data_IF_818266132402
#
_entry.id   IF_818266132402
#
_cell.length_a   1.000
_cell.length_b   1.000
_cell.length_c   1.000
_cell.angle_alpha   90.00
_cell.angle_beta   90.00
_cell.angle_gamma   90.00
#
_symmetry.space_group_name_H-M   'P 1'
#
loop_
_entity.id
_entity.type
_entity.pdbx_description
1 polymer ?
#
# COMPACT_ATOMS: atom_id res chain seq x y z
N UNK A 1 21.04 -9.62 20.89
CA UNK A 1 20.73 -8.45 20.45
C UNK A 1 19.74 -7.38 21.00
N UNK A 2 20.14 -6.17 21.41
CA UNK A 2 18.68 -4.97 22.09
C UNK A 2 18.52 -4.80 20.71
N UNK A 3 17.15 -5.72 21.02
CA UNK A 3 16.01 -4.83 20.49
C UNK A 3 15.50 -3.66 20.87
N UNK A 4 15.53 -2.31 19.82
CA UNK A 4 15.43 -0.84 20.43
C UNK A 4 13.98 -0.70 19.82
N UNK A 5 13.67 -0.07 20.54
CA UNK A 5 11.88 0.40 20.54
C UNK A 5 11.78 1.74 19.80
N UNK A 6 11.30 1.46 18.70
CA UNK A 6 10.90 2.69 17.53
C UNK A 6 10.00 3.31 18.48
N UNK A 7 10.16 4.44 18.28
CA UNK A 7 8.92 5.74 18.18
C UNK A 7 8.28 6.24 17.27
N UNK A 8 7.07 5.17 17.00
CA UNK A 8 6.03 5.02 16.10
C UNK A 8 4.88 6.30 16.31
N UNK A 9 4.54 6.78 15.28
CA UNK A 9 3.17 7.23 15.50
C UNK A 9 2.58 7.22 14.24
N UNK A 10 1.11 7.32 14.21
CA UNK A 10 0.11 6.88 13.18
C UNK A 10 -0.76 8.45 12.81
N UNK A 11 -0.74 8.53 11.13
CA UNK A 11 -1.33 10.15 10.56
C UNK A 11 -2.81 9.17 10.48
N UNK A 12 -3.49 10.10 10.59
CA UNK A 12 -5.33 9.11 10.48
C UNK A 12 -5.88 8.15 11.12
N UNK A 13 -5.18 8.77 12.51
CA UNK A 13 -5.05 7.25 13.44
C UNK A 13 -6.51 7.11 13.69
N UNK A 14 -7.79 7.80 13.58
CA UNK A 14 -9.17 7.40 13.65
C UNK A 14 -9.66 7.05 12.42
N UNK A 15 -9.35 7.11 11.24
CA UNK A 15 -9.79 6.33 10.17
C UNK A 15 -9.50 5.08 10.11
N UNK A 16 -10.17 4.27 9.53
CA UNK A 16 -10.59 2.84 9.35
C UNK A 16 -8.73 2.19 9.18
N UNK A 17 -8.14 2.45 8.26
CA UNK A 17 -6.72 1.96 8.42
C UNK A 17 -5.74 1.83 9.70
N UNK A 18 -5.89 3.36 10.26
CA UNK A 18 -5.63 3.96 11.02
C UNK A 18 -5.51 3.00 13.03
N UNK A 19 -7.26 2.97 12.68
CA UNK A 19 -7.49 2.01 13.77
C UNK A 19 -6.52 0.71 14.12
N UNK A 20 -6.74 0.06 12.47
CA UNK A 20 -5.87 -1.42 12.35
C UNK A 20 -4.70 -1.05 12.76
N UNK A 21 -4.01 -0.36 12.31
CA UNK A 21 -2.11 0.25 12.09
C UNK A 21 -2.22 0.12 14.10
N UNK A 22 -2.91 1.25 14.49
CA UNK A 22 -3.09 1.44 16.30
C UNK A 22 -2.53 -0.30 16.96
N UNK A 23 -4.18 -0.97 16.38
CA UNK A 23 -4.12 -2.21 17.14
C UNK A 23 -3.27 -3.38 16.92
N UNK A 24 -2.66 -3.21 15.70
CA UNK A 24 -1.54 -4.15 14.89
C UNK A 24 -0.15 -3.80 15.82
N UNK A 25 0.16 -2.46 16.15
CA UNK A 25 1.39 -1.81 16.71
C UNK A 25 1.57 -2.38 18.00
N UNK A 26 0.05 -2.38 18.80
CA UNK A 26 -0.24 -3.06 20.44
C UNK A 26 0.67 -4.37 20.42
N UNK A 27 0.30 -4.72 19.04
CA UNK A 27 0.45 -6.36 19.13
C UNK A 27 2.23 -6.37 18.92
N UNK A 28 3.10 -5.70 18.90
CA UNK A 28 4.59 -5.59 18.52
C UNK A 28 5.46 -4.88 19.56
N UNK A 29 6.60 -5.89 20.20
CA UNK A 29 7.40 -5.14 21.06
C UNK A 29 8.29 -4.36 20.42
N UNK A 30 8.65 -3.99 19.25
CA UNK A 30 9.53 -3.17 18.48
C UNK A 30 8.87 -1.63 18.03
N UNK A 31 7.48 -1.79 18.74
CA UNK A 31 7.01 0.07 18.88
C UNK A 31 7.01 0.59 19.68
N UNK A 32 7.09 1.75 19.85
CA UNK A 32 6.08 2.32 21.60
C UNK A 32 5.17 3.16 20.54
N UNK A 33 3.88 3.56 20.63
CA UNK A 33 3.24 4.53 19.90
C UNK A 33 3.26 5.40 21.13
N UNK A 34 3.40 6.80 20.05
CA UNK A 34 4.02 8.03 21.17
C UNK A 34 3.26 9.01 20.10
N UNK A 35 2.68 9.13 19.35
CA UNK A 35 1.98 10.00 18.67
C UNK A 35 0.54 9.66 17.71
N UNK A 36 -0.58 10.26 17.93
CA UNK A 36 -1.68 9.87 16.94
C UNK A 36 -2.06 11.17 16.31
N UNK A 37 -2.29 11.19 15.25
CA UNK A 37 -2.66 12.19 14.36
C UNK A 37 -3.89 12.42 13.84
N UNK A 38 -4.53 13.52 13.92
CA UNK A 38 -5.92 13.73 12.78
C UNK A 38 -5.67 15.29 12.02
N UNK A 39 -6.93 15.41 11.32
CA UNK A 39 -7.00 16.26 10.51
C UNK A 39 -7.21 17.65 11.59
N UNK A 40 -6.78 18.37 11.51
CA UNK A 40 -7.55 20.31 11.92
C UNK A 40 -8.76 20.48 12.06
N UNK A 41 -9.27 20.80 13.11
CA UNK A 41 -10.79 20.32 13.35
C UNK A 41 -11.45 19.13 13.31
N UNK A 42 -11.24 18.16 13.39
CA UNK A 42 -11.44 16.74 13.51
C UNK A 42 -11.86 16.71 15.28
N UNK A 43 -13.26 16.06 15.20
CA UNK A 43 -14.19 16.33 16.45
C UNK A 43 -13.34 15.35 18.06
N UNK A 44 -12.48 14.28 17.41
CA UNK A 44 -11.82 13.27 18.15
C UNK A 44 -10.41 14.44 18.87
N UNK A 45 -10.15 15.52 18.44
CA UNK A 45 -8.76 16.29 18.87
C UNK A 45 -8.65 16.33 20.29
N UNK A 46 -7.74 16.43 21.42
CA UNK A 46 -7.93 16.60 22.71
C UNK A 46 -8.19 15.47 23.28
N UNK A 47 -9.17 14.35 22.62
CA UNK A 47 -9.43 13.20 23.01
C UNK A 47 -7.91 12.30 23.48
N UNK A 48 -8.27 11.36 24.96
CA UNK A 48 -7.62 10.73 25.71
C UNK A 48 -7.36 9.47 24.49
N UNK A 49 -6.30 8.50 23.68
CA UNK A 49 -6.41 7.55 22.91
C UNK A 49 -6.89 6.63 23.54
N UNK A 50 -6.73 6.56 25.12
CA UNK A 50 -7.40 5.16 25.64
C UNK A 50 -8.87 5.15 25.43
N UNK A 51 -10.14 6.29 25.20
CA UNK A 51 -10.95 6.18 25.34
C UNK A 51 -11.54 5.20 24.09
N UNK A 52 -10.64 5.67 23.20
CA UNK A 52 -10.94 4.57 21.67
C UNK A 52 -10.30 3.19 22.03
N UNK A 53 -8.80 3.57 22.68
CA UNK A 53 -8.28 2.31 22.22
C UNK A 53 -7.74 1.54 23.76
N UNK A 54 -8.84 1.58 24.38
CA UNK A 54 -8.45 1.01 25.75
C UNK A 54 -7.18 0.82 26.46
N UNK A 55 -6.71 0.05 25.54
CA UNK A 55 -5.44 -0.38 26.30
C UNK A 55 -3.97 0.36 26.14
N UNK A 56 -4.31 1.50 25.35
CA UNK A 56 -3.39 2.36 25.20
C UNK A 56 -2.94 2.95 26.50
N UNK A 57 -2.22 3.73 26.79
CA UNK A 57 -1.80 4.66 27.89
C UNK A 57 -2.49 6.15 28.11
N UNK A 58 -2.71 5.82 28.80
CA UNK A 58 -3.63 6.97 29.35
C UNK A 58 -3.50 8.56 29.14
N UNK A 59 -2.31 8.95 29.07
CA UNK A 59 -1.54 10.09 28.62
C UNK A 59 -1.38 10.41 26.94
N UNK A 60 -1.93 9.49 26.28
CA UNK A 60 -1.69 9.46 24.69
C UNK A 60 -2.61 10.00 23.98
N UNK A 61 -2.99 11.82 23.64
CA UNK A 61 -3.92 12.34 23.22
C UNK A 61 -3.67 12.46 21.69
N UNK A 62 -4.92 12.88 21.31
CA UNK A 62 -5.27 12.79 19.40
C UNK A 62 -4.86 14.45 19.34
N UNK A 63 -3.63 14.20 18.53
CA UNK A 63 -3.50 15.79 18.10
C UNK A 63 -3.18 15.95 16.60
N UNK A 64 -3.77 17.23 16.50
CA UNK A 64 -3.58 18.02 14.71
C UNK A 64 -2.08 18.34 14.02
N UNK A 65 -1.42 18.38 15.63
CA UNK A 65 0.04 19.22 15.40
C UNK A 65 0.87 18.21 15.18
N UNK A 66 1.39 18.03 13.77
CA UNK A 66 2.17 17.50 12.97
C UNK A 66 3.56 17.46 13.21
N UNK A 67 3.84 19.21 13.12
CA UNK A 67 5.13 19.33 14.07
C UNK A 67 5.51 18.48 15.41
N UNK A 68 4.33 18.18 16.43
CA UNK A 68 4.73 18.18 17.65
C UNK A 68 5.08 16.89 17.78
N UNK A 69 4.10 16.15 17.13
CA UNK A 69 4.30 14.31 16.14
C UNK A 69 5.54 14.15 15.97
N UNK A 70 6.15 14.78 14.71
CA UNK A 70 7.34 14.05 14.25
C UNK A 70 8.28 14.50 15.12
N UNK A 71 8.66 15.21 15.94
CA UNK A 71 9.35 16.15 17.13
C UNK A 71 9.88 14.97 17.90
N UNK A 72 8.68 13.82 18.29
CA UNK A 72 8.97 13.16 18.78
C UNK A 72 9.05 11.75 18.47
N UNK A 73 8.57 11.41 17.39
CA UNK A 73 8.88 10.03 16.38
C UNK A 73 10.38 9.44 15.74
N UNK A 74 10.47 8.43 15.45
CA UNK A 74 11.22 7.69 14.76
C UNK A 74 10.88 7.31 13.50
N UNK A 75 9.62 7.19 13.37
CA UNK A 75 8.75 6.66 12.00
C UNK A 75 7.50 7.07 12.16
N UNK A 76 6.54 7.36 11.02
CA UNK A 76 5.22 7.62 11.03
C UNK A 76 4.82 6.63 10.26
N UNK A 77 3.20 6.09 10.20
CA UNK A 77 2.98 5.57 9.08
C UNK A 77 1.26 6.36 8.66
N UNK A 78 1.54 6.41 7.35
CA UNK A 78 0.27 7.49 6.65
C UNK A 78 -0.24 6.70 5.36
N UNK A 79 -1.70 6.68 5.66
CA UNK A 79 -2.58 6.12 4.89
C UNK A 79 -4.07 7.33 5.19
N UNK A 80 -3.51 8.51 4.61
CA UNK A 80 -4.76 9.29 4.75
C UNK A 80 -4.84 9.71 3.14
N UNK A 81 -4.55 10.97 2.93
CA UNK A 81 -5.02 11.18 1.27
C UNK A 81 -3.44 11.77 0.24
N UNK A 82 -3.78 11.69 -0.78
CA UNK A 82 -2.33 11.87 -1.33
C UNK A 82 -1.95 13.93 -1.30
N UNK A 83 -2.77 14.96 -0.53
CA UNK A 83 -2.11 16.20 -0.40
C UNK A 83 -1.74 15.83 0.98
N UNK A 84 -2.31 15.36 2.02
CA UNK A 84 -1.87 15.11 3.03
C UNK A 84 -0.87 14.61 3.39
N UNK A 85 -0.31 13.24 2.64
CA UNK A 85 1.18 12.40 2.33
C UNK A 85 2.42 13.05 2.25
N UNK A 86 1.73 14.27 1.36
CA UNK A 86 2.85 15.22 0.57
C UNK A 86 3.50 15.76 1.27
N UNK A 87 2.80 16.64 2.40
CA UNK A 87 3.05 17.27 3.94
C UNK A 87 3.42 16.83 4.76
N UNK A 88 3.36 15.52 5.11
CA UNK A 88 3.84 14.88 6.34
C UNK A 88 5.19 14.03 5.45
N UNK A 89 5.38 13.89 4.15
CA UNK A 89 6.64 13.39 3.51
C UNK A 89 7.71 14.70 3.38
N UNK A 90 7.29 15.89 3.49
CA UNK A 90 7.56 17.05 3.27
C UNK A 90 8.17 18.09 5.01
N UNK A 91 7.74 17.27 6.04
CA UNK A 91 7.82 17.56 7.30
C UNK A 91 8.31 16.37 7.65
N UNK A 92 8.50 15.10 7.25
CA UNK A 92 9.00 14.11 7.94
C UNK A 92 10.34 14.26 7.81
N UNK A 93 11.24 14.62 6.65
CA UNK A 93 12.13 15.04 6.05
C UNK A 93 12.95 15.92 6.51
N UNK A 94 12.05 16.85 7.15
CA UNK A 94 13.00 18.13 7.96
C UNK A 94 13.37 17.75 9.44
N UNK A 95 12.30 16.48 9.87
CA UNK A 95 12.90 16.08 11.26
C UNK A 95 13.51 14.72 11.14
N UNK A 96 14.03 14.08 9.92
CA UNK A 96 14.55 12.70 9.67
C UNK A 96 14.10 11.76 9.92
N UNK A 97 12.60 11.97 10.13
CA UNK A 97 11.51 10.53 10.40
C UNK A 97 10.93 9.78 9.61
N UNK A 98 11.22 8.25 9.64
CA UNK A 98 11.21 7.27 8.61
C UNK A 98 10.12 7.69 8.24
N UNK A 99 9.11 8.02 6.90
CA UNK A 99 7.63 7.76 6.42
C UNK A 99 7.14 6.70 5.53
N UNK A 100 6.43 5.68 6.48
CA UNK A 100 5.41 4.92 5.27
C UNK A 100 4.04 5.18 5.16
N UNK A 101 4.25 5.36 4.23
CA UNK A 101 2.88 6.15 2.83
C UNK A 101 2.08 4.80 1.96
N UNK A 102 0.93 4.14 2.77
CA UNK A 102 0.49 3.51 2.13
C UNK A 102 -0.88 4.39 1.36
N UNK A 103 -0.97 5.50 1.27
CA UNK A 103 -1.85 6.27 0.58
C UNK A 103 -1.66 5.91 -1.14
N UNK A 104 -3.04 5.84 -1.63
CA UNK A 104 -2.85 5.97 -3.27
C UNK A 104 -3.52 7.14 -3.74
N UNK A 105 -3.48 7.09 -5.27
CA UNK A 105 -4.23 8.30 -5.62
C UNK A 105 -2.94 9.40 -6.21
N UNK A 106 -1.76 9.63 -5.75
CA UNK A 106 -1.16 10.34 -6.59
C UNK A 106 -0.87 10.86 -8.03
N UNK A 107 -1.19 12.18 -7.73
CA UNK A 107 -0.36 12.45 -9.24
C UNK A 107 0.87 12.61 -9.81
N UNK A 108 1.54 13.00 -10.73
CA UNK A 108 2.88 13.00 -11.43
C UNK A 108 3.33 13.98 -10.23
N UNK A 109 2.86 14.79 -10.39
CA UNK A 109 3.87 16.17 -9.93
C UNK A 109 3.95 16.15 -7.92
N UNK A 110 2.94 14.92 -7.65
CA UNK A 110 2.83 14.78 -5.94
C UNK A 110 3.96 13.60 -5.56
N UNK A 111 4.01 12.95 -6.41
CA UNK A 111 5.34 11.63 -6.84
C UNK A 111 6.23 12.42 -6.42
N UNK A 112 6.45 12.93 -7.81
CA UNK A 112 7.54 14.02 -7.95
C UNK A 112 8.60 14.73 -6.37
N UNK A 113 7.49 15.43 -5.74
CA UNK A 113 7.51 15.72 -4.48
C UNK A 113 7.94 15.20 -3.68
N UNK A 114 7.25 13.87 -3.15
CA UNK A 114 7.42 12.68 -2.68
C UNK A 114 9.51 12.63 -2.79
N UNK A 115 9.70 11.86 -3.98
CA UNK A 115 10.95 11.24 -4.38
C UNK A 115 12.29 12.70 -4.18
N UNK A 116 11.59 14.84 -4.33
CA UNK A 116 12.69 15.33 -3.79
C UNK A 116 13.21 15.00 -2.58
N UNK A 117 12.24 14.73 -1.71
CA UNK A 117 12.25 14.80 0.31
C UNK A 117 13.14 13.54 0.46
N UNK A 118 12.90 12.79 -0.50
CA UNK A 118 13.38 11.09 0.47
C UNK A 118 14.74 11.46 0.19
N UNK A 119 15.20 11.85 -0.58
CA UNK A 119 16.90 12.08 -0.22
C UNK A 119 17.36 12.75 0.91
N UNK A 120 16.58 13.16 2.17
CA UNK A 120 16.86 13.70 3.33
C UNK A 120 16.10 12.83 4.51
N UNK A 121 15.41 11.87 4.33
CA UNK A 121 15.01 10.38 5.00
C UNK A 121 14.61 9.63 4.19
N UNK A 122 13.83 8.35 4.90
CA UNK A 122 14.20 6.98 4.22
C UNK A 122 12.51 7.01 4.00
N UNK A 123 11.73 6.95 2.91
CA UNK A 123 10.23 6.54 2.81
C UNK A 123 10.08 5.53 1.50
N UNK A 124 9.25 4.64 2.58
CA UNK A 124 8.58 3.45 1.73
C UNK A 124 7.02 4.06 1.45
N UNK A 125 6.81 3.84 -0.26
CA UNK A 125 5.68 4.56 -0.08
C UNK A 125 4.80 2.99 -1.15
N UNK A 126 4.19 2.71 -1.02
CA UNK A 126 2.94 1.32 -1.91
C UNK A 126 1.61 1.38 -2.01
N UNK A 127 1.27 1.21 -3.35
CA UNK A 127 0.06 0.94 -3.54
C UNK A 127 -0.77 0.49 -2.94
N UNK A 128 0.23 -0.98 -2.24
CA UNK A 128 -0.75 -2.24 -1.41
C UNK A 128 0.30 -2.55 -0.69
N UNK A 129 0.48 -2.42 0.87
CA UNK A 129 1.13 -3.07 1.98
C UNK A 129 1.43 -4.63 1.95
N UNK A 130 0.10 -5.59 1.18
CA UNK A 130 0.10 -7.22 1.55
C UNK A 130 1.43 -7.35 0.96
N UNK A 131 2.17 -8.42 1.63
CA UNK A 131 3.21 -9.16 1.09
C UNK A 131 2.51 -9.69 0.28
N UNK A 132 1.62 -10.40 0.17
CA UNK A 132 0.91 -11.88 -0.66
C UNK A 132 0.78 -11.04 -1.84
N UNK A 133 0.19 -10.17 -2.20
CA UNK A 133 0.24 -9.00 -3.16
C UNK A 133 1.56 -8.74 -3.84
N UNK A 134 2.44 -8.65 -2.71
CA UNK A 134 3.62 -8.09 -3.65
C UNK A 134 4.57 -8.67 -3.85
N UNK A 135 4.37 -10.28 -3.34
CA UNK A 135 5.04 -11.47 -4.30
C UNK A 135 4.18 -12.36 -5.66
N UNK A 136 2.85 -11.58 -5.94
CA UNK A 136 2.40 -11.86 -6.49
C UNK A 136 2.32 -11.20 -7.91
N UNK A 137 2.86 -9.79 -7.54
CA UNK A 137 3.22 -9.07 -8.85
C UNK A 137 4.59 -8.89 -8.89
N UNK A 138 5.48 -9.50 -8.38
CA UNK A 138 6.85 -10.19 -8.89
C UNK A 138 7.07 -11.33 -9.14
N UNK A 139 6.02 -12.20 -9.03
CA UNK A 139 6.01 -13.93 -9.78
C UNK A 139 5.78 -13.42 -11.11
N UNK A 140 4.27 -13.10 -11.14
CA UNK A 140 3.77 -12.33 -12.15
C UNK A 140 4.48 -12.02 -13.24
N UNK A 141 5.02 -11.32 -12.77
CA UNK A 141 5.97 -9.94 -13.51
C UNK A 141 7.46 -11.28 -14.46
N UNK A 142 8.18 -12.29 -13.57
CA UNK A 142 8.83 -13.31 -13.73
C UNK A 142 8.44 -14.02 -15.00
N UNK A 143 7.02 -14.58 -14.74
CA UNK A 143 6.25 -15.50 -15.19
C UNK A 143 6.10 -14.92 -16.78
N UNK A 144 5.39 -13.49 -17.17
CA UNK A 144 5.25 -12.86 -17.81
C UNK A 144 6.58 -12.74 -18.39
N UNK A 145 7.29 -12.49 -18.06
CA UNK A 145 8.95 -12.60 -19.12
C UNK A 145 9.00 -13.55 -19.57
N UNK A 146 9.15 -14.91 -18.85
CA UNK A 146 9.59 -16.21 -18.99
C UNK A 146 8.74 -16.53 -20.07
N UNK A 147 7.39 -16.14 -20.48
CA UNK A 147 6.71 -16.76 -21.44
C UNK A 147 6.46 -16.25 -22.87
N UNK A 148 6.02 -17.20 -23.79
CA UNK A 148 6.26 -16.19 -25.37
C UNK A 148 4.55 -15.58 -25.54
N UNK A 149 4.45 -15.30 -26.53
CA UNK A 149 3.48 -13.90 -26.84
C UNK A 149 2.39 -15.14 -27.35
N UNK A 150 1.97 -16.23 -26.89
CA UNK A 150 0.98 -17.56 -27.17
C UNK A 150 0.12 -17.55 -25.97
N UNK A 151 0.75 -16.61 -25.16
CA UNK A 151 -0.11 -16.73 -23.62
C UNK A 151 -0.76 -15.59 -23.63
N UNK A 152 -2.54 -15.58 -23.31
CA UNK A 152 -3.17 -14.64 -22.65
C UNK A 152 -3.16 -14.48 -21.72
N UNK A 153 -3.26 -12.77 -21.32
CA UNK A 153 -2.73 -12.65 -19.81
C UNK A 153 -4.38 -12.10 -19.57
N UNK A 154 -5.00 -12.30 -18.23
CA UNK A 154 -5.92 -12.01 -17.23
C UNK A 154 -6.27 -12.03 -16.14
N UNK A 155 -6.40 -10.46 -15.80
CA UNK A 155 -6.53 -10.01 -14.39
C UNK A 155 -7.87 -10.14 -13.57
N UNK A 156 -7.91 -10.96 -12.67
CA UNK A 156 -9.39 -10.99 -12.33
C UNK A 156 -9.67 -10.32 -10.90
N UNK A 157 -10.27 -9.14 -10.90
CA UNK A 157 -10.67 -9.03 -9.05
C UNK A 157 -11.82 -9.21 -8.52
N UNK A 158 -11.59 -9.43 -7.14
CA UNK A 158 -12.89 -9.64 -6.72
C UNK A 158 -12.77 -8.61 -5.18
N UNK A 159 -13.88 -7.65 -4.60
CA UNK A 159 -14.07 -7.20 -3.83
C UNK A 159 -15.41 -6.56 -3.29
N UNK A 160 -15.97 -6.14 -2.07
CA UNK A 160 -16.86 -5.95 -1.80
C UNK A 160 -17.94 -4.58 -2.62
N UNK A 161 -19.04 -4.85 -1.97
CA UNK A 161 -20.17 -4.08 -2.82
C UNK A 161 -20.01 -3.53 -2.59
N UNK A 162 -19.52 -2.25 -1.65
CA UNK A 162 -19.13 -0.75 -1.58
C UNK A 162 -17.85 -0.30 -2.34
N UNK A 163 -17.13 -1.28 -2.99
CA UNK A 163 -15.92 -0.77 -3.87
C UNK A 163 -16.32 0.38 -4.86
N UNK A 164 -15.96 1.31 -5.14
CA UNK A 164 -16.60 2.68 -6.06
C UNK A 164 -15.69 2.64 -7.82
N UNK A 165 -13.94 2.12 -6.99
CA UNK A 165 -13.57 1.74 -8.63
C UNK A 165 -12.76 0.82 -8.93
N UNK A 166 -12.77 0.81 -10.25
CA UNK A 166 -13.00 -0.45 -11.28
C UNK A 166 -12.10 -0.61 -12.34
N UNK A 167 -11.19 -1.01 -13.28
CA UNK A 167 -10.23 -1.80 -12.00
C UNK A 167 -9.62 -1.47 -11.16
N UNK A 168 -9.83 -2.35 -9.47
CA UNK A 168 -8.83 -1.89 -8.45
C UNK A 168 -7.43 -1.59 -8.56
N UNK A 169 -7.21 -0.75 -7.71
CA UNK A 169 -5.53 -0.25 -7.80
C UNK A 169 -4.20 -1.09 -8.11
N UNK A 170 -4.88 -2.10 -7.18
CA UNK A 170 -4.04 -3.45 -7.13
C UNK A 170 -4.30 -4.25 -8.34
N UNK A 171 -4.92 -4.56 -8.35
CA UNK A 171 -5.16 -4.79 -10.53
C UNK A 171 -4.83 -4.28 -11.53
N UNK A 172 -4.99 -2.84 -11.39
CA UNK A 172 -4.02 -1.80 -12.26
C UNK A 172 -2.25 -2.08 -11.87
N UNK A 173 -1.76 -2.35 -10.73
CA UNK A 173 -0.27 -2.97 -10.16
C UNK A 173 0.13 -3.83 -11.08
N UNK A 174 -0.52 -5.29 -10.46
CA UNK A 174 -0.34 -5.87 -11.17
C UNK A 174 0.05 -6.01 -12.48
N UNK A 175 -0.99 -5.34 -13.57
CA UNK A 175 -1.14 -5.40 -14.91
C UNK A 175 0.06 -4.14 -15.45
N UNK A 176 0.38 -3.27 -14.63
CA UNK A 176 1.56 -2.55 -14.95
C UNK A 176 2.53 -2.84 -14.71
N UNK A 177 3.23 -4.13 -13.52
CA UNK A 177 4.22 -4.95 -13.41
C UNK A 177 4.37 -5.39 -15.00
N UNK A 178 3.06 -6.45 -14.97
CA UNK A 178 3.38 -7.47 -16.45
C UNK A 178 3.27 -6.56 -17.63
N UNK A 179 3.11 -5.31 -17.88
CA UNK A 179 3.52 -4.70 -19.04
C UNK A 179 4.73 -4.33 -19.41
N UNK A 180 5.53 -3.29 -18.19
CA UNK A 180 7.03 -3.26 -17.73
C UNK A 180 7.49 -4.35 -18.43
N UNK A 181 7.83 -5.20 -18.32
CA UNK A 181 8.64 -6.91 -18.89
C UNK A 181 8.41 -6.68 -19.95
N UNK A 182 7.57 -6.33 -20.61
CA UNK A 182 7.02 -6.78 -21.97
C UNK A 182 7.88 -4.72 -23.02
N UNK A 183 8.26 -3.85 -22.19
CA UNK A 183 9.04 -3.03 -22.37
C UNK A 183 7.91 -1.53 -23.19
N UNK A 184 6.56 -2.15 -22.54
CA UNK A 184 4.96 -1.19 -23.03
C UNK A 184 4.76 -0.68 -21.67
N UNK A 185 3.50 0.51 -22.17
CA UNK A 185 2.51 0.93 -20.50
C UNK A 185 1.76 0.26 -20.63
N UNK A 186 1.03 0.24 -19.60
CA UNK A 186 -0.05 -0.94 -19.22
C UNK A 186 -1.15 -0.03 -20.03
N UNK A 187 -1.65 1.10 -20.49
CA UNK A 187 -2.72 1.97 -20.78
C UNK A 187 -2.75 1.62 -22.80
N UNK A 188 -1.78 1.11 -23.00
CA UNK A 188 -1.48 0.77 -24.49
C UNK A 188 -1.73 -1.16 -24.24
N UNK A 189 -1.84 -1.75 -23.27
CA UNK A 189 -1.89 -3.19 -23.22
C UNK A 189 -3.54 -3.51 -22.66
N UNK A 190 -4.24 -2.76 -21.59
CA UNK A 190 -5.06 -2.67 -20.82
C UNK A 190 -6.30 -3.17 -21.67
N UNK A 191 -7.62 -4.23 -22.24
CA UNK A 191 -8.68 -4.39 -22.22
C UNK A 191 -9.63 -4.76 -20.75
N UNK A 192 -10.54 -4.03 -20.99
CA UNK A 192 -11.47 -3.66 -20.09
C UNK A 192 -13.21 -3.64 -20.29
N UNK A 193 -13.42 -3.17 -21.32
CA UNK A 193 -14.54 -3.17 -22.69
C UNK A 193 -14.90 -4.77 -22.89
N UNK A 194 -15.92 -5.47 -22.07
CA UNK A 194 -16.14 -7.00 -22.41
C UNK A 194 -17.50 -6.69 -22.17
N UNK A 195 -18.36 -6.30 -23.38
CA UNK A 195 -19.67 -6.53 -22.94
C UNK A 195 -20.08 -7.01 -24.64
N UNK A 196 -21.28 -7.65 -24.69
CA UNK A 196 -21.72 -8.04 -25.98
C UNK A 196 -21.23 -8.88 -27.08
N UNK A 197 -21.10 -8.38 -28.59
CA UNK A 197 -20.78 -9.47 -29.16
C UNK A 197 -19.03 -8.25 -29.65
N UNK A 198 -17.88 -8.96 -28.96
CA UNK A 198 -16.74 -8.21 -29.09
C UNK A 198 -15.85 -8.74 -30.01
N UNK A 199 -16.09 -9.45 -30.50
CA UNK A 199 -15.22 -10.91 -31.61
C UNK A 199 -13.81 -10.94 -31.05
N UNK A 200 -13.48 -11.59 -31.50
CA UNK A 200 -11.87 -12.73 -30.93
C UNK A 200 -10.97 -11.84 -29.61
N UNK A 201 -10.43 -12.21 -28.87
CA UNK A 201 -9.88 -11.82 -27.81
C UNK A 201 -8.64 -11.77 -29.06
N UNK A 202 -8.01 -10.01 -28.62
CA UNK A 202 -6.91 -9.29 -28.97
C UNK A 202 -5.51 -9.88 -29.02
N UNK A 203 -4.57 -10.32 -29.14
CA UNK A 203 -3.81 -10.30 -29.04
C UNK A 203 -2.29 -10.02 -28.33
N UNK A 204 -1.94 -9.96 -27.18
CA UNK A 204 -0.95 -9.02 -26.22
C UNK A 204 -1.37 -8.11 -25.76
N UNK A 205 -2.97 -8.29 -25.22
CA UNK A 205 -3.41 -7.61 -24.75
C UNK A 205 -3.53 -7.88 -23.44
N UNK A 206 -3.41 -6.92 -21.98
CA UNK A 206 -4.13 -7.83 -20.88
C UNK A 206 -5.55 -7.25 -20.25
N UNK A 207 -6.22 -8.53 -20.35
CA UNK A 207 -7.60 -8.13 -19.78
C UNK A 207 -7.56 -7.88 -18.47
N UNK A 208 -9.08 -7.66 -18.14
CA UNK A 208 -9.54 -7.31 -16.32
C UNK A 208 -10.95 -7.40 -16.50
N UNK A 209 -11.03 -8.36 -15.52
CA UNK A 209 -12.33 -8.81 -15.18
C UNK A 209 -12.36 -8.38 -13.49
N UNK A 210 -13.48 -7.77 -13.23
CA UNK A 210 -14.24 -7.31 -12.23
C UNK A 210 -15.59 -7.72 -11.27
N UNK A 211 -15.15 -8.37 -10.39
CA UNK A 211 -16.52 -8.30 -9.31
C UNK A 211 -16.43 -8.04 -8.08
N UNK A 212 -18.15 -7.80 -7.96
CA UNK A 212 -18.27 -7.17 -6.64
C UNK A 212 -19.41 -7.73 -6.17
N UNK A 213 -19.03 -8.19 -4.46
CA UNK A 213 -20.02 -9.06 -3.75
C UNK A 213 -19.73 -9.29 -2.63
N UNK A 214 -20.79 -9.25 -1.54
CA UNK A 214 -20.49 -9.23 -0.13
C UNK A 214 -19.95 -8.05 0.36
N UNK A 215 -18.66 -8.97 1.30
CA UNK A 215 -18.19 -8.05 2.25
C UNK A 215 -16.18 -8.85 1.62
N UNK A 216 -16.11 -8.74 0.53
CA UNK A 216 -14.77 -9.64 0.19
C UNK A 216 -14.03 -8.46 0.10
N UNK A 217 -13.14 -8.83 1.19
CA UNK A 217 -11.72 -8.14 1.11
C UNK A 217 -11.01 -7.62 0.22
N UNK A 218 -10.46 -8.47 -0.79
CA UNK A 218 -9.80 -8.19 -2.26
C UNK A 218 -9.27 -9.45 -2.44
N UNK A 219 -9.10 -9.78 -3.51
CA UNK A 219 -8.71 -11.03 -4.30
C UNK A 219 -8.62 -10.89 -5.56
N UNK A 220 -7.22 -11.17 -6.06
CA UNK A 220 -7.01 -10.95 -7.13
C UNK A 220 -6.25 -12.58 -7.53
N UNK A 221 -6.43 -12.39 -9.05
CA UNK A 221 -5.61 -13.52 -9.71
C UNK A 221 -5.16 -12.73 -10.98
N UNK A 222 -4.00 -13.62 -11.58
CA UNK A 222 -3.49 -13.66 -12.86
C UNK A 222 -3.27 -14.76 -13.51
N UNK A 223 -4.08 -14.68 -14.53
CA UNK A 223 -4.05 -15.83 -15.30
C UNK A 223 -2.94 -15.72 -16.56
N UNK A 224 -2.65 -16.87 -17.40
CA UNK A 224 -1.43 -17.04 -18.24
C UNK A 224 -2.17 -18.26 -18.87
N UNK A 225 -2.84 -18.35 -19.92
CA UNK A 225 -3.52 -19.07 -20.61
C UNK A 225 -2.99 -19.05 -22.15
N UNK A 226 -2.52 -20.49 -21.76
CA UNK A 226 -1.24 -21.04 -23.65
C UNK A 226 -2.54 -21.86 -24.07
N UNK A 227 -1.85 -22.41 -25.02
CA UNK A 227 -1.93 -23.71 -26.34
C UNK A 227 -2.28 -25.01 -25.04
N UNK A 228 -3.14 -25.37 -24.94
CA UNK A 228 -3.09 -26.66 -24.12
C UNK A 228 -3.31 -26.68 -22.91
N UNK A 229 -2.43 -25.37 -21.45
CA UNK A 229 -2.28 -25.15 -20.36
C UNK A 229 -2.76 -23.63 -19.52
N UNK A 230 -2.86 -23.77 -18.51
CA UNK A 230 -2.72 -22.33 -17.73
C UNK A 230 -2.40 -22.42 -16.99
N UNK A 231 -1.64 -21.32 -16.43
CA UNK A 231 -0.83 -21.04 -14.87
C UNK A 231 -1.70 -20.07 -14.56
N UNK A 232 -1.67 -20.21 -13.44
CA UNK A 232 -3.07 -18.89 -12.28
C UNK A 232 -2.45 -18.93 -11.18
N UNK A 233 -1.60 -17.33 -10.95
CA UNK A 233 -1.68 -17.62 -9.67
C UNK A 233 -2.41 -16.22 -8.83
N UNK A 234 -2.88 -16.55 -7.70
CA UNK A 234 -3.49 -16.37 -6.67
C UNK A 234 -3.50 -15.66 -5.07
N UNK A 235 -3.93 -14.83 -4.85
CA UNK A 235 -3.67 -13.96 -3.54
C UNK A 235 -5.63 -13.54 -3.04
N UNK A 236 -5.72 -13.97 -1.58
CA UNK A 236 -7.11 -13.55 -1.18
C UNK A 236 -6.75 -13.34 -0.30
N UNK A 237 -6.94 -11.98 0.44
CA UNK A 237 -6.87 -11.04 1.14
C UNK A 237 -8.28 -11.55 1.81
N UNK A 238 -8.21 -12.33 3.48
CA UNK A 238 -9.07 -12.62 4.32
C UNK A 238 -9.07 -11.26 5.24
N UNK A 239 -8.51 -10.92 5.68
CA UNK A 239 -8.86 -9.70 6.78
C UNK A 239 -7.71 -8.23 6.68
N UNK A 240 -8.04 -7.24 6.51
CA UNK A 240 -7.10 -5.96 6.52
C UNK A 240 -6.45 -5.58 7.18
N UNK A 241 -6.42 -6.40 8.52
CA UNK A 241 -5.25 -6.50 9.06
C UNK A 241 -3.89 -6.47 8.94
N UNK A 242 -3.57 -7.11 7.70
CA UNK A 242 -2.35 -7.97 6.72
C UNK A 242 -1.51 -6.63 6.10
N UNK A 243 -2.52 -5.19 6.21
CA UNK A 243 -2.39 -4.06 5.63
C UNK A 243 -1.18 -3.60 6.76
N UNK A 244 -2.04 -3.30 7.87
CA UNK A 244 -1.37 -2.74 8.85
C UNK A 244 0.18 -3.48 9.49
N UNK A 245 -0.29 -5.10 9.53
CA UNK A 245 0.58 -5.87 9.80
C UNK A 245 2.71 -5.32 9.37
N UNK A 246 1.85 -5.38 7.58
CA UNK A 246 3.25 -4.89 6.57
C UNK A 246 3.55 -4.06 6.53
N UNK A 247 2.41 -2.96 6.75
CA UNK A 247 3.23 -1.02 6.98
C UNK A 247 4.10 -1.64 8.40
N UNK A 248 3.48 -1.92 9.54
CA UNK A 248 4.66 -1.76 10.53
C UNK A 248 5.76 -2.59 10.21
N UNK A 249 5.99 -3.60 9.25
CA UNK A 249 7.11 -4.09 8.78
C UNK A 249 7.96 -3.62 8.33
N UNK A 250 7.42 -3.06 7.26
CA UNK A 250 7.72 -2.20 6.16
C UNK A 250 8.42 -0.99 7.34
N UNK A 251 7.87 -0.40 8.09
CA UNK A 251 8.28 0.76 9.52
C UNK A 251 9.50 0.03 9.82
N UNK A 252 9.87 -0.78 10.44
CA UNK A 252 11.05 -1.62 11.29
C UNK A 252 12.04 -1.82 9.90
N UNK A 253 11.56 -2.17 9.12
CA UNK A 253 12.90 -2.16 7.90
C UNK A 253 13.92 -1.00 7.21
N UNK A 254 12.84 0.14 7.65
CA UNK A 254 12.97 1.57 7.14
C UNK A 254 14.07 2.02 7.78
N UNK A 255 14.09 2.03 9.46
CA UNK A 255 14.63 2.44 10.43
C UNK A 255 16.02 2.14 9.91
N UNK A 256 16.21 1.11 9.22
CA UNK A 256 17.97 -0.09 8.98
C UNK A 256 18.15 1.18 7.36
N UNK A 257 17.26 1.46 6.40
CA UNK A 257 17.48 2.05 5.26
C UNK A 257 18.33 2.57 4.98
N UNK A 258 18.96 3.33 4.52
CA UNK A 258 19.95 4.64 3.90
C UNK A 258 18.30 5.42 3.24
N UNK A 259 18.38 6.39 3.40
CA UNK A 259 17.90 8.04 2.87
C UNK A 259 17.40 7.39 1.36
N UNK A 260 16.29 7.67 0.68
CA UNK A 260 15.53 7.11 -0.31
C UNK A 260 13.84 6.87 -0.25
N UNK A 261 13.90 6.51 -1.43
CA UNK A 261 12.32 6.09 -2.02
C UNK A 261 12.46 5.36 -2.06
N UNK A 262 11.68 4.17 -1.43
CA UNK A 262 11.27 2.47 -1.86
C UNK A 262 9.97 2.35 -1.32
N UNK A 263 10.00 1.10 -2.33
CA UNK A 263 8.79 0.49 -2.05
C UNK A 263 8.67 -1.29 -1.36
N UNK A 264 7.28 -1.77 -1.57
CA UNK A 264 7.41 -3.14 -0.67
C UNK A 264 8.16 -4.06 -1.27
N UNK A 265 8.18 -4.07 -2.76
CA UNK A 265 9.83 -5.04 -3.01
C UNK A 265 11.19 -4.83 -2.41
N UNK A 266 11.64 -3.61 -2.43
CA UNK A 266 12.45 -3.30 -1.79
C UNK A 266 12.44 -3.90 -0.16
N UNK A 267 11.21 -3.51 0.45
CA UNK A 267 11.18 -4.00 1.81
C UNK A 267 10.91 -5.73 1.60
N UNK A 268 10.74 -6.31 0.89
CA UNK A 268 10.58 -7.72 0.64
C UNK A 268 11.70 -8.41 0.17
N UNK A 269 13.06 -7.83 -0.71
CA UNK A 269 14.17 -8.23 -1.09
C UNK A 269 13.63 -9.11 -2.37
N UNK A 270 12.40 -8.29 -3.19
CA UNK A 270 11.98 -9.13 -4.71
C UNK A 270 12.54 -8.34 -5.99
N UNK A 271 12.82 -7.54 -5.30
CA UNK A 271 14.17 -6.99 -7.25
C UNK A 271 14.88 -7.84 -7.77
#
# INVERSE_FOLDING_TARGET
MNNKVHKLSIIGATGRMGQMLVRAAQEKKDFQLVGLLEENGHDLIGTKASELFPSLEKNLVISDSLDKILKISDVVIDFTNPENSVKVAEEAAKYKVVDVIGTTGFSKSQIKKIQNVSKNTTIIRAGNMSLGVNILTGISAKVAEALDSDFDIEIVEMHHNKKVDAPSGTALMLGDSIAKTKGKKLDNLKDIQRDGIIGPRKKGKIGFSVIRGGDIVGNHSVIFAGPGEQIIIKHNATDRMIFARWALKAAKWGMTAEKGEYSMQDVLNLN
#
